data_IF_836272956474
#
_entry.id   IF_836272956474
#
_cell.length_a   1.000
_cell.length_b   1.000
_cell.length_c   1.000
_cell.angle_alpha   90.00
_cell.angle_beta   90.00
_cell.angle_gamma   90.00
#
_symmetry.space_group_name_H-M   'P 1'
#
loop_
_entity.id
_entity.type
_entity.pdbx_description
1 polymer ?
#
# COMPACT_ATOMS: atom_id res chain seq x y z
N UNK A 1 -2.06 10.81 18.26
CA UNK A 1 -1.64 10.69 16.88
C UNK A 1 -0.40 10.64 16.89
N UNK A 2 0.83 10.40 16.55
CA UNK A 2 1.71 10.52 15.92
C UNK A 2 2.00 10.19 14.68
N UNK A 3 2.44 11.13 13.80
CA UNK A 3 2.68 11.20 12.23
C UNK A 3 4.05 11.21 12.05
N UNK A 4 4.76 9.68 11.48
CA UNK A 4 6.05 9.98 10.79
C UNK A 4 6.28 9.58 8.69
N UNK A 5 6.73 10.92 8.48
CA UNK A 5 7.05 11.00 7.10
C UNK A 5 7.93 10.71 6.43
N UNK A 6 7.87 9.29 5.51
CA UNK A 6 9.11 8.60 5.12
C UNK A 6 9.00 9.05 3.72
N UNK A 7 10.19 9.68 3.34
CA UNK A 7 10.40 9.44 1.58
C UNK A 7 10.70 8.49 1.24
N UNK A 8 10.19 8.29 0.09
CA UNK A 8 10.25 7.54 -1.00
C UNK A 8 9.83 5.43 -0.30
N UNK A 9 9.00 5.52 -0.05
CA UNK A 9 8.63 4.35 0.06
C UNK A 9 7.87 2.95 -0.47
N UNK A 10 8.64 1.92 -1.24
CA UNK A 10 7.91 0.96 -2.03
C UNK A 10 7.37 0.22 -0.99
N UNK A 11 5.58 -0.40 -2.08
CA UNK A 11 5.20 -1.32 -1.57
C UNK A 11 5.26 -2.81 -2.93
N UNK A 12 5.43 -3.53 -1.93
CA UNK A 12 5.39 -4.71 -2.39
C UNK A 12 4.64 -6.05 -2.16
N UNK A 13 3.73 -5.99 -3.28
CA UNK A 13 2.67 -7.24 -2.76
C UNK A 13 2.49 -8.20 -4.45
N UNK A 14 1.59 -9.14 -3.91
CA UNK A 14 1.46 -10.20 -4.82
C UNK A 14 0.08 -9.62 -5.51
N UNK A 15 0.33 -9.19 -6.69
CA UNK A 15 -0.76 -8.72 -7.42
C UNK A 15 -1.79 -9.43 -7.93
N UNK A 16 -0.97 -10.84 -8.22
CA UNK A 16 -1.91 -11.97 -8.47
C UNK A 16 -3.01 -12.91 -7.68
N UNK A 17 -2.55 -12.20 -6.88
CA UNK A 17 -3.66 -13.17 -5.41
C UNK A 17 -4.37 -12.10 -4.53
N UNK A 18 -4.21 -10.33 -4.92
CA UNK A 18 -4.72 -9.52 -3.69
C UNK A 18 -5.81 -8.73 -4.88
N UNK A 19 -4.91 -8.32 -6.20
CA UNK A 19 -5.49 -6.78 -6.68
C UNK A 19 -5.91 -7.21 -8.16
N UNK A 20 -6.93 -6.55 -8.80
CA UNK A 20 -6.48 -6.53 -10.31
C UNK A 20 -6.97 -4.67 -10.63
N UNK A 21 -6.58 -4.97 -11.83
CA UNK A 21 -6.56 -3.57 -12.58
C UNK A 21 -5.69 -3.03 -12.75
N UNK A 22 -5.52 -1.43 -13.40
CA UNK A 22 -4.10 -0.61 -13.66
C UNK A 22 -3.61 -0.74 -12.54
N UNK A 23 -2.08 -0.64 -12.56
CA UNK A 23 -1.07 -0.17 -11.88
C UNK A 23 -1.26 0.83 -10.27
N UNK A 24 -2.30 1.83 -10.59
CA UNK A 24 -2.54 2.66 -9.85
C UNK A 24 -3.81 1.67 -9.11
N UNK A 25 -4.35 1.37 -9.49
CA UNK A 25 -5.72 0.88 -8.97
C UNK A 25 -5.37 -0.19 -7.99
N UNK A 26 -4.50 -1.09 -8.53
CA UNK A 26 -3.89 -2.17 -7.75
C UNK A 26 -2.90 -1.56 -6.49
N UNK A 27 -2.15 -0.44 -6.97
CA UNK A 27 -1.35 0.47 -5.43
C UNK A 27 -2.66 1.26 -4.62
N UNK A 28 -3.32 1.27 -4.81
CA UNK A 28 -4.74 1.84 -4.25
C UNK A 28 -5.35 0.47 -3.11
N UNK A 29 -5.80 -0.72 -4.44
CA UNK A 29 -6.31 -1.96 -3.41
C UNK A 29 -5.19 -1.85 -2.48
N UNK A 30 -4.05 -2.16 -2.74
CA UNK A 30 -2.67 -3.00 -1.90
C UNK A 30 -2.81 -1.65 -0.39
N UNK A 31 -3.09 -0.65 -0.89
CA UNK A 31 -3.14 0.18 0.46
C UNK A 31 -4.18 0.09 1.02
N UNK A 32 -5.29 -0.16 0.36
CA UNK A 32 -6.80 -0.19 1.72
C UNK A 32 -6.27 -1.49 2.30
N UNK A 33 -6.18 -2.70 2.03
CA UNK A 33 -5.95 -4.25 2.49
C UNK A 33 -4.83 -4.07 3.53
N UNK A 34 -4.00 -3.28 3.07
CA UNK A 34 -2.79 -3.27 4.56
C UNK A 34 -3.55 -2.28 5.85
N UNK A 35 -3.90 -1.12 5.46
CA UNK A 35 -5.10 -0.60 6.32
C UNK A 35 -6.10 -1.37 7.41
N UNK A 36 -6.46 -2.31 6.48
CA UNK A 36 -7.42 -3.12 7.06
C UNK A 36 -6.83 -3.95 7.97
N UNK A 37 -5.59 -4.49 7.67
CA UNK A 37 -4.69 -5.65 9.13
C UNK A 37 -3.73 -4.43 9.55
N UNK A 38 -3.82 -2.92 9.21
CA UNK A 38 -3.78 -2.54 10.44
C UNK A 38 -4.75 -1.83 11.62
N UNK A 39 -5.52 -1.73 11.07
CA UNK A 39 -6.53 -1.35 12.11
C UNK A 39 -7.38 -2.52 12.51
N UNK A 40 -7.20 -3.38 12.02
CA UNK A 40 -8.15 -5.01 12.79
C UNK A 40 -7.84 -4.99 14.64
N UNK A 41 -9.11 -4.83 15.27
CA UNK A 41 -8.69 -5.40 16.28
C UNK A 41 -8.74 -7.15 16.84
N UNK A 42 -8.32 -7.30 17.76
CA UNK A 42 -7.22 -7.10 18.65
C UNK A 42 -6.20 -6.64 18.27
N UNK A 43 -5.68 -7.38 17.55
CA UNK A 43 -3.93 -7.36 16.53
C UNK A 43 -3.37 -6.37 16.10
N UNK A 44 -4.41 -5.47 15.81
CA UNK A 44 -4.17 -4.20 15.04
C UNK A 44 -3.16 -3.03 15.95
N UNK A 45 -2.70 -2.32 14.82
CA UNK A 45 -1.65 -1.28 15.49
C UNK A 45 -2.53 0.22 15.75
N UNK A 46 -3.59 -0.03 15.23
CA UNK A 46 -4.42 0.92 15.25
C UNK A 46 -3.69 2.37 14.26
N UNK A 47 -3.05 1.84 13.50
CA UNK A 47 -2.32 2.75 12.05
C UNK A 47 -2.93 2.61 11.01
N UNK A 48 -2.06 3.96 10.68
CA UNK A 48 -2.55 4.12 9.25
C UNK A 48 -1.55 4.50 8.27
N UNK A 49 -1.41 3.95 7.02
CA UNK A 49 -0.79 4.24 5.64
C UNK A 49 -1.58 5.75 4.64
N UNK A 50 -0.93 6.48 4.68
CA UNK A 50 -1.36 7.55 3.73
C UNK A 50 -0.67 7.55 2.30
N UNK A 51 -1.13 7.23 1.20
CA UNK A 51 -0.68 8.09 0.15
C UNK A 51 -0.58 8.86 -0.42
N UNK A 52 -0.18 9.85 -0.61
CA UNK A 52 -0.52 11.30 -1.72
C UNK A 52 -0.46 11.32 -3.11
N UNK A 53 -1.62 11.34 -3.36
CA UNK A 53 -1.73 10.33 -5.22
C UNK A 53 -0.59 11.90 -6.24
N UNK A 54 -0.20 13.01 -5.36
CA UNK A 54 0.46 14.27 -6.18
C UNK A 54 1.75 13.58 -6.39
N UNK A 55 2.32 12.64 -5.40
CA UNK A 55 3.36 12.85 -4.99
C UNK A 55 3.59 10.71 -4.87
N UNK A 56 2.83 10.05 -5.59
CA UNK A 56 3.34 9.02 -6.15
C UNK A 56 3.72 8.56 -7.36
N UNK A 57 4.51 8.69 -7.37
CA UNK A 57 5.34 7.89 -8.71
C UNK A 57 5.49 6.31 -8.86
N UNK A 58 4.22 5.88 -9.94
CA UNK A 58 3.92 4.26 -10.06
C UNK A 58 5.00 3.95 -10.58
N UNK A 59 5.85 3.29 -10.27
CA UNK A 59 6.70 2.09 -11.04
C UNK A 59 6.60 0.57 -10.80
N UNK A 60 6.26 0.15 -11.82
CA UNK A 60 6.60 -1.64 -11.53
C UNK A 60 7.77 -1.98 -12.62
N UNK A 61 8.53 -2.56 -11.68
CA UNK A 61 9.40 -3.79 -11.90
C UNK A 61 8.60 -4.82 -11.64
N UNK A 62 8.32 -5.46 -13.30
CA UNK A 62 8.31 -7.35 -13.32
C UNK A 62 9.24 -7.65 -12.82
N UNK A 63 9.43 -8.31 -11.46
CA UNK A 63 10.61 -9.24 -11.12
C UNK A 63 10.55 -10.07 -12.31
N UNK A 64 11.86 -10.41 -13.00
CA UNK A 64 11.44 -11.33 -13.69
C UNK A 64 11.57 -13.01 -13.05
N UNK A 65 11.44 -14.26 -13.26
CA UNK A 65 10.50 -15.01 -13.07
C UNK A 65 11.90 -16.08 -12.62
#
# INVERSE_FOLDING_TARGET
MKTITIRRLDLQFDANQVTKGSTEQQARQALELINLTLQREPFGLGAQLFAHPDEIEVESEESAA
#
